data_IF_502783281698
#
_entry.id   IF_502783281698
#
_cell.length_a   1.000
_cell.length_b   1.000
_cell.length_c   1.000
_cell.angle_alpha   90.00
_cell.angle_beta   90.00
_cell.angle_gamma   90.00
#
_symmetry.space_group_name_H-M   'P 1'
#
loop_
_entity.id
_entity.type
_entity.pdbx_description
1 polymer ?
#
# COMPACT_ATOMS: atom_id res chain seq x y z
N UNK A 1 0.86 -0.23 -10.29
CA UNK A 1 0.78 -0.80 -9.19
C UNK A 1 1.90 -1.97 -9.51
N UNK A 2 3.26 -1.99 -8.75
CA UNK A 2 4.08 -2.65 -8.57
C UNK A 2 4.93 -3.58 -6.85
N UNK A 3 4.56 -4.64 -7.07
CA UNK A 3 4.61 -5.35 -5.89
C UNK A 3 6.14 -6.16 -5.60
N UNK A 4 6.61 -5.80 -4.25
CA UNK A 4 7.78 -5.96 -4.10
C UNK A 4 7.60 -7.17 -2.99
N UNK A 5 8.82 -7.81 -2.22
CA UNK A 5 8.56 -8.44 -1.19
C UNK A 5 8.25 -8.27 0.09
N UNK A 6 8.66 -6.79 0.36
CA UNK A 6 8.81 -5.85 1.26
C UNK A 6 7.41 -4.78 1.43
N UNK A 7 7.05 -4.56 0.13
CA UNK A 7 5.97 -3.47 0.31
C UNK A 7 4.94 -3.79 -1.59
N UNK A 8 4.38 -2.56 -1.34
CA UNK A 8 3.58 -2.15 -2.90
C UNK A 8 4.22 -0.82 -3.64
N UNK A 9 4.31 -0.67 -4.76
CA UNK A 9 4.55 0.75 -5.11
C UNK A 9 3.11 0.91 -5.85
N UNK A 10 2.51 2.11 -5.01
CA UNK A 10 1.08 2.28 -5.74
C UNK A 10 1.78 3.73 -6.79
N UNK A 11 1.14 4.14 -7.75
CA UNK A 11 1.90 5.26 -8.63
C UNK A 11 0.17 6.01 -8.01
N UNK A 12 0.87 7.37 -7.51
CA UNK A 12 -0.04 8.43 -7.01
C UNK A 12 -0.66 9.25 -8.37
N UNK A 13 0.20 9.65 -9.28
CA UNK A 13 0.06 10.05 -10.60
C UNK A 13 1.07 9.67 -11.44
N UNK A 14 1.23 10.44 -12.68
CA UNK A 14 2.21 9.83 -13.87
C UNK A 14 3.63 9.58 -13.73
N UNK A 15 4.03 10.76 -12.69
CA UNK A 15 5.40 11.30 -12.26
C UNK A 15 5.35 11.05 -10.66
N UNK A 16 4.77 10.39 -10.12
CA UNK A 16 5.17 10.17 -8.57
C UNK A 16 4.21 9.00 -8.10
N UNK A 17 5.50 7.77 -7.66
CA UNK A 17 5.01 6.58 -6.73
C UNK A 17 5.36 6.77 -5.33
N UNK A 18 4.38 6.23 -4.76
CA UNK A 18 4.55 5.90 -3.55
C UNK A 18 4.53 4.39 -2.83
N UNK A 19 5.15 4.28 -1.81
CA UNK A 19 5.59 3.08 -0.88
C UNK A 19 4.81 2.67 0.01
N UNK A 20 4.05 1.74 -0.20
CA UNK A 20 3.40 1.21 0.92
C UNK A 20 4.02 -0.06 1.54
N UNK A 21 4.94 0.24 2.40
CA UNK A 21 5.80 -1.06 3.50
C UNK A 21 4.51 -2.15 3.66
N UNK A 22 5.42 -3.22 3.68
CA UNK A 22 4.46 -4.98 3.80
C UNK A 22 3.41 -4.58 5.56
N UNK A 23 4.34 -3.86 6.12
CA UNK A 23 3.54 -3.26 7.65
C UNK A 23 2.54 -2.44 7.43
N UNK A 24 2.15 -1.54 6.59
CA UNK A 24 1.53 -0.59 6.52
C UNK A 24 -0.17 -0.81 5.82
N UNK A 25 0.36 -2.40 5.26
CA UNK A 25 -0.93 -2.64 4.09
C UNK A 25 -2.48 -3.19 4.81
N UNK A 26 -2.09 -3.96 5.85
CA UNK A 26 -3.04 -4.23 6.92
C UNK A 26 -2.92 -4.35 8.04
N UNK A 27 -3.91 -4.23 9.42
CA UNK A 27 -3.52 -4.42 10.61
C UNK A 27 -3.45 -5.76 11.26
N UNK A 28 -3.58 -6.69 10.28
CA UNK A 28 -3.25 -8.10 10.63
C UNK A 28 -1.85 -8.34 9.68
N UNK A 29 -1.05 -9.30 10.30
CA UNK A 29 0.28 -9.98 9.64
C UNK A 29 0.02 -10.34 8.00
N UNK A 30 0.63 -9.59 7.41
CA UNK A 30 0.41 -10.28 5.74
C UNK A 30 1.93 -10.76 5.87
N UNK A 31 1.74 -11.96 5.09
CA UNK A 31 3.04 -12.85 4.30
C UNK A 31 3.76 -12.83 3.20
N UNK A 32 2.47 -12.32 2.50
CA UNK A 32 3.13 -12.36 0.84
C UNK A 32 2.23 -11.25 0.78
N UNK A 33 2.69 -9.67 -0.04
CA UNK A 33 2.06 -8.99 -0.56
C UNK A 33 1.10 -9.12 -1.56
N UNK A 34 1.39 -10.24 -2.45
CA UNK A 34 0.58 -10.75 -3.63
C UNK A 34 -0.44 -11.44 -3.18
N UNK A 35 -0.70 -11.47 -1.97
CA UNK A 35 -2.08 -12.28 -1.83
C UNK A 35 -2.97 -11.29 -1.67
N UNK A 36 -2.87 -9.96 -1.34
CA UNK A 36 -4.30 -9.09 -0.75
C UNK A 36 -4.14 -8.49 -1.78
N UNK A 37 -3.00 -7.92 -2.32
CA UNK A 37 -2.80 -6.39 -3.51
C UNK A 37 -2.32 -7.30 -4.74
N UNK A 38 -2.93 -6.72 -5.53
CA UNK A 38 -3.19 -7.33 -6.96
C UNK A 38 -2.43 -6.35 -8.06
N UNK A 39 -1.99 -6.75 -9.35
CA UNK A 39 -1.88 -5.49 -9.89
C UNK A 39 -3.28 -5.10 -10.68
N UNK A 40 -3.56 -3.46 -10.98
CA UNK A 40 -4.70 -2.82 -11.44
C UNK A 40 -5.39 -2.60 -10.05
N UNK A 41 -5.17 -2.84 -8.98
CA UNK A 41 -6.11 -2.94 -7.61
C UNK A 41 -5.96 -1.40 -7.41
N UNK A 42 -7.09 -0.79 -7.38
CA UNK A 42 -6.94 0.41 -6.52
C UNK A 42 -7.45 0.40 -5.11
N UNK A 43 -6.51 1.18 -4.82
CA UNK A 43 -6.66 0.82 -3.26
C UNK A 43 -6.71 2.58 -2.18
N UNK A 44 -7.49 2.58 -1.36
CA UNK A 44 -7.25 4.32 -0.58
C UNK A 44 -5.71 3.75 0.26
N UNK A 45 -5.25 5.08 -0.29
CA UNK A 45 -3.93 5.00 0.51
C UNK A 45 -3.68 6.16 1.27
N UNK A 46 -2.93 6.68 2.99
CA UNK A 46 -2.59 7.39 3.42
C UNK A 46 -1.29 8.01 3.67
N UNK A 47 -1.02 9.03 2.68
CA UNK A 47 0.40 9.85 3.17
C UNK A 47 0.46 9.83 4.97
N UNK A 48 2.17 8.91 4.79
CA UNK A 48 2.20 8.91 6.76
C UNK A 48 4.06 9.52 6.29
N UNK A 49 4.00 9.72 5.55
CA UNK A 49 5.75 10.20 5.19
C UNK A 49 6.36 11.18 3.89
N UNK A 50 7.33 11.90 3.91
CA UNK A 50 7.41 12.30 2.80
C UNK A 50 8.68 12.98 3.18
N UNK A 51 9.74 11.99 2.39
CA UNK A 51 11.31 12.60 1.76
C UNK A 51 10.86 13.14 0.35
N UNK A 52 11.65 14.35 0.60
CA UNK A 52 11.71 15.38 -0.69
C UNK A 52 13.01 15.11 -1.11
N UNK A 53 14.32 14.73 -0.23
CA UNK A 53 15.39 14.92 -0.61
C UNK A 53 15.59 13.23 -1.98
N UNK A 54 14.55 12.36 -1.34
CA UNK A 54 15.28 10.82 -1.93
C UNK A 54 13.83 10.56 -2.65
N UNK A 55 12.78 11.69 -2.94
CA UNK A 55 11.63 12.16 -3.72
C UNK A 55 10.40 10.56 -3.48
N UNK A 56 11.03 9.70 -2.11
CA UNK A 56 9.91 9.42 -1.89
C UNK A 56 8.71 9.62 -1.35
N UNK A 57 7.57 8.94 -0.85
CA UNK A 57 6.64 9.23 -0.51
C UNK A 57 6.10 7.64 0.16
N UNK A 58 6.05 7.32 1.28
CA UNK A 58 5.93 6.75 2.39
C UNK A 58 3.70 6.59 2.63
N UNK A 59 3.22 5.76 2.10
CA UNK A 59 1.99 4.86 2.14
C UNK A 59 1.98 3.96 2.76
N UNK A 60 0.59 4.37 3.43
CA UNK A 60 -0.19 3.68 4.34
C UNK A 60 -1.47 3.24 4.33
N UNK A 61 -2.20 1.92 3.83
CA UNK A 61 -3.45 1.46 3.39
C UNK A 61 -3.94 1.30 4.74
N UNK A 62 -3.56 0.08 5.56
CA UNK A 62 -4.39 0.59 6.63
C UNK A 62 -5.05 1.60 7.44
N UNK A 63 -4.05 2.59 7.34
CA UNK A 63 -4.25 4.39 7.94
C UNK A 63 -5.24 5.11 7.08
N UNK A 64 -5.00 4.53 5.62
CA UNK A 64 -6.39 5.11 5.24
C UNK A 64 -7.40 4.44 5.08
N UNK A 65 -7.50 3.00 5.79
CA UNK A 65 -8.78 2.06 6.02
C UNK A 65 -8.89 1.13 6.39
N UNK A 66 -8.75 0.94 7.82
CA UNK A 66 -8.35 -0.40 8.42
C UNK A 66 -8.99 -0.86 7.97
N UNK A 67 -10.57 -1.16 7.88
CA UNK A 67 -11.27 -2.28 7.39
C UNK A 67 -11.66 -2.81 5.96
N UNK A 68 -10.70 -2.19 5.23
CA UNK A 68 -10.62 -2.27 3.65
C UNK A 68 -10.41 -3.50 3.53
N UNK A 69 -9.65 -4.27 3.94
CA UNK A 69 -9.14 -5.62 3.88
C UNK A 69 -10.03 -6.34 4.59
N UNK A 70 -10.41 -6.17 5.38
CA UNK A 70 -11.33 -7.06 6.13
C UNK A 70 -12.75 -7.80 5.67
N UNK A 71 -13.24 -6.23 4.88
CA UNK A 71 -14.59 -6.67 4.43
C UNK A 71 -14.23 -7.67 2.53
N UNK A 72 -12.99 -7.58 1.87
CA UNK A 72 -12.78 -7.92 0.82
C UNK A 72 -12.72 -9.65 1.01
N UNK A 73 -12.36 -9.68 2.12
CA UNK A 73 -12.00 -11.38 2.26
C UNK A 73 -12.71 -12.07 3.63
N UNK A 74 -13.72 -11.77 3.40
CA UNK A 74 -15.13 -12.28 4.07
C UNK A 74 -16.29 -13.24 3.57
N UNK A 75 -15.89 -13.72 2.76
CA UNK A 75 -16.77 -14.71 2.06
C UNK A 75 -15.92 -15.80 1.33
#
# INVERSE_FOLDING_TARGET
MKIADFGAFVALNPFTDGMVHISEIAPFRVERVSDIIKEGMIVPVKVINIDPERGRIGLSIKEADKDFFKNNGGK
#
